data_IF_590077786867
#
_entry.id   IF_590077786867
#
_cell.length_a   1.000
_cell.length_b   1.000
_cell.length_c   1.000
_cell.angle_alpha   90.00
_cell.angle_beta   90.00
_cell.angle_gamma   90.00
#
_symmetry.space_group_name_H-M   'P 1'
#
loop_
_entity.id
_entity.type
_entity.pdbx_description
1 polymer ?
#
# COMPACT_ATOMS: atom_id res chain seq x y z
N UNK A 1 24.04 33.66 -35.99
CA UNK A 1 24.22 32.55 -35.65
C UNK A 1 23.52 32.17 -34.16
N UNK A 2 22.55 31.33 -34.26
CA UNK A 2 21.66 31.33 -32.92
C UNK A 2 22.75 30.02 -32.12
N UNK A 3 23.87 30.46 -31.42
CA UNK A 3 24.35 29.74 -30.85
C UNK A 3 23.01 29.16 -29.51
N UNK A 4 22.60 27.92 -29.65
CA UNK A 4 22.02 26.90 -28.28
C UNK A 4 23.18 27.17 -27.58
N UNK A 5 23.01 27.64 -26.29
CA UNK A 5 23.69 27.62 -25.14
C UNK A 5 24.25 26.46 -24.34
N UNK A 6 25.34 25.98 -25.01
CA UNK A 6 25.75 24.57 -24.33
C UNK A 6 25.07 23.72 -23.38
N UNK A 7 24.21 24.64 -22.46
CA UNK A 7 24.08 24.36 -20.83
C UNK A 7 22.35 23.98 -21.36
N UNK A 8 21.77 24.58 -22.37
CA UNK A 8 20.65 24.18 -23.11
C UNK A 8 20.72 22.75 -23.29
N UNK A 9 21.89 22.69 -24.09
CA UNK A 9 22.19 21.11 -24.87
C UNK A 9 21.99 20.10 -24.02
N UNK A 10 23.22 20.43 -23.25
CA UNK A 10 22.64 19.66 -21.57
C UNK A 10 22.21 19.38 -21.07
N UNK A 11 21.55 20.30 -20.60
CA UNK A 11 20.07 20.33 -19.72
C UNK A 11 18.93 19.52 -20.30
N UNK A 12 18.75 19.58 -21.62
CA UNK A 12 17.92 18.64 -22.44
C UNK A 12 18.81 17.10 -22.73
N UNK A 13 19.81 16.62 -22.66
CA UNK A 13 20.18 15.70 -22.89
C UNK A 13 20.14 15.13 -21.43
N UNK A 14 20.69 15.98 -20.16
CA UNK A 14 20.07 15.53 -18.94
C UNK A 14 18.66 15.23 -18.96
N UNK A 15 17.87 15.32 -19.21
CA UNK A 15 16.54 15.72 -19.14
C UNK A 15 15.54 14.17 -19.72
N UNK A 16 16.53 13.90 -21.10
CA UNK A 16 16.26 12.87 -22.01
C UNK A 16 16.97 11.43 -21.18
N UNK A 17 18.02 12.08 -20.23
CA UNK A 17 19.21 10.81 -19.69
C UNK A 17 18.59 10.12 -18.32
N UNK A 18 17.82 11.52 -17.32
CA UNK A 18 17.53 11.03 -16.34
C UNK A 18 16.43 10.03 -15.99
N UNK A 19 15.56 9.71 -16.66
CA UNK A 19 14.51 8.56 -16.64
C UNK A 19 15.23 7.33 -16.75
N UNK A 20 16.28 7.03 -18.18
CA UNK A 20 17.37 6.10 -17.46
C UNK A 20 17.91 6.13 -16.46
N UNK A 21 18.26 7.15 -16.15
CA UNK A 21 19.64 6.95 -14.76
C UNK A 21 18.26 6.26 -13.33
N UNK A 22 17.25 7.48 -13.11
CA UNK A 22 16.23 6.74 -12.30
C UNK A 22 15.56 5.08 -12.67
N UNK A 23 15.82 4.81 -13.85
CA UNK A 23 15.22 3.60 -13.86
C UNK A 23 16.26 2.30 -13.50
N UNK A 24 17.31 2.72 -13.77
CA UNK A 24 18.53 1.59 -13.59
C UNK A 24 18.99 1.75 -11.95
N UNK A 25 18.84 3.41 -11.30
CA UNK A 25 18.84 3.30 -9.96
C UNK A 25 17.63 2.45 -9.21
N UNK A 26 16.32 2.69 -9.58
CA UNK A 26 15.11 1.55 -8.97
C UNK A 26 15.76 -0.18 -9.25
N UNK A 27 16.26 -0.45 -10.67
CA UNK A 27 16.22 -1.83 -10.68
C UNK A 27 17.35 -2.14 -9.45
N UNK A 28 18.48 -1.48 -9.66
CA UNK A 28 19.52 -1.95 -8.52
C UNK A 28 19.12 -1.98 -6.72
N UNK A 29 18.07 -1.31 -7.25
CA UNK A 29 17.37 -0.92 -5.14
C UNK A 29 16.73 -2.31 -5.26
N UNK A 30 15.96 -2.50 -5.79
CA UNK A 30 15.39 -3.56 -5.93
C UNK A 30 15.60 -4.88 -6.16
N UNK A 31 16.47 -5.10 -6.55
CA UNK A 31 17.89 -6.41 -7.25
C UNK A 31 18.32 -6.22 -5.33
N UNK A 32 18.89 -5.34 -4.73
CA UNK A 32 19.05 -5.57 -3.45
C UNK A 32 18.17 -5.90 -2.58
N UNK A 33 17.31 -5.03 -2.31
CA UNK A 33 15.94 -5.36 -1.48
C UNK A 33 15.12 -7.19 -1.17
N UNK A 34 15.07 -7.60 -2.47
CA UNK A 34 14.89 -9.10 -3.15
C UNK A 34 15.79 -9.93 -2.25
N UNK A 35 17.18 -9.88 -2.83
CA UNK A 35 18.59 -10.74 -1.90
C UNK A 35 18.29 -10.31 -0.46
N UNK A 36 18.48 -9.38 -0.19
CA UNK A 36 17.99 -9.22 1.25
C UNK A 36 16.88 -10.28 1.79
N UNK A 37 15.76 -10.34 0.88
CA UNK A 37 14.79 -11.50 1.41
C UNK A 37 15.05 -12.60 0.98
N UNK A 38 16.14 -13.36 0.62
CA UNK A 38 16.94 -14.42 0.22
C UNK A 38 16.45 -14.92 -1.29
N UNK A 39 16.03 -14.01 -2.29
CA UNK A 39 16.09 -14.50 -3.45
C UNK A 39 16.87 -14.12 -4.06
N UNK A 40 16.93 -14.46 -5.60
CA UNK A 40 18.26 -14.31 -7.03
C UNK A 40 17.65 -13.17 -7.41
N UNK A 41 18.91 -12.84 -8.50
CA UNK A 41 18.73 -11.24 -8.95
C UNK A 41 17.76 -11.60 -10.06
N UNK A 42 17.38 -12.74 -10.96
CA UNK A 42 16.33 -12.78 -11.48
C UNK A 42 14.87 -13.64 -11.33
N UNK A 43 14.97 -13.48 -9.82
CA UNK A 43 13.84 -13.38 -8.91
C UNK A 43 13.57 -11.97 -9.06
N UNK A 44 14.50 -10.87 -8.59
CA UNK A 44 13.50 -9.63 -8.29
C UNK A 44 12.98 -9.27 -9.66
N UNK A 45 13.87 -9.27 -10.62
CA UNK A 45 13.15 -8.64 -12.28
C UNK A 45 11.76 -9.32 -12.19
N UNK A 46 11.53 -10.46 -12.25
CA UNK A 46 10.12 -11.22 -12.30
C UNK A 46 9.07 -10.23 -11.16
N UNK A 47 9.68 -10.61 -9.84
CA UNK A 47 8.88 -10.07 -8.76
C UNK A 47 8.86 -8.33 -9.12
N UNK A 48 9.52 -7.91 -9.44
CA UNK A 48 9.81 -5.95 -9.88
C UNK A 48 8.37 -6.29 -11.38
N UNK A 49 8.39 -6.99 -11.95
CA UNK A 49 7.25 -7.30 -13.53
C UNK A 49 5.76 -7.80 -13.24
N UNK A 50 6.09 -8.73 -12.13
CA UNK A 50 4.76 -9.09 -11.62
C UNK A 50 3.98 -7.71 -10.19
N UNK A 51 4.67 -7.39 -10.21
CA UNK A 51 4.01 -6.20 -8.79
C UNK A 51 3.86 -5.05 -9.87
N UNK A 52 4.65 -4.76 -10.93
CA UNK A 52 4.18 -4.03 -11.94
C UNK A 52 3.08 -3.82 -13.11
N UNK A 53 2.89 -5.10 -13.66
CA UNK A 53 1.83 -5.63 -14.48
C UNK A 53 0.47 -6.15 -13.32
N UNK A 54 0.67 -6.49 -12.76
CA UNK A 54 -0.07 -7.17 -11.58
C UNK A 54 -0.99 -6.30 -10.55
N UNK A 55 -0.45 -4.72 -10.61
CA UNK A 55 -0.79 -3.50 -9.78
C UNK A 55 -2.24 -3.11 -10.54
N UNK A 56 -2.45 -3.50 -12.11
CA UNK A 56 -3.40 -2.86 -12.84
C UNK A 56 -4.45 -3.75 -12.55
N UNK A 57 -4.37 -5.04 -12.25
CA UNK A 57 -5.36 -6.09 -11.85
C UNK A 57 -5.95 -6.51 -10.42
N UNK A 58 -7.23 -6.38 -10.87
CA UNK A 58 -7.85 -5.92 -9.01
C UNK A 58 -9.07 -7.41 -9.32
N UNK A 59 -8.54 -8.77 -9.01
CA UNK A 59 -9.33 -9.75 -8.24
C UNK A 59 -10.99 -9.58 -7.82
N UNK A 60 -12.34 -9.53 -7.92
CA UNK A 60 -13.28 -9.23 -7.61
C UNK A 60 -13.33 -10.34 -6.45
N UNK A 61 -13.81 -9.82 -5.25
CA UNK A 61 -13.60 -11.36 -3.93
C UNK A 61 -15.22 -11.27 -3.91
N UNK A 62 -15.85 -9.89 -3.73
CA UNK A 62 -17.70 -10.23 -3.15
C UNK A 62 -18.03 -8.95 -3.95
N UNK A 63 -19.17 -8.90 -3.47
CA UNK A 63 -19.80 -7.64 -3.72
C UNK A 63 -20.80 -7.25 -2.58
N UNK A 64 -21.47 -5.88 -2.17
CA UNK A 64 -21.85 -5.33 -0.92
C UNK A 64 -22.87 -4.15 -1.69
N UNK A 65 -24.14 -4.58 -1.48
CA UNK A 65 -25.20 -3.49 -1.51
C UNK A 65 -25.48 -3.13 -0.08
N UNK A 66 -25.45 -1.50 -0.13
CA UNK A 66 -25.56 -0.70 0.87
C UNK A 66 -26.73 0.45 0.71
N UNK A 67 -27.44 1.17 1.51
CA UNK A 67 -28.37 1.99 1.35
C UNK A 67 -27.97 3.38 1.98
N UNK A 68 -27.29 4.44 1.34
CA UNK A 68 -26.77 5.63 2.04
C UNK A 68 -27.94 6.77 1.90
N UNK A 69 -28.27 7.20 3.26
CA UNK A 69 -29.06 8.17 2.79
C UNK A 69 -28.58 9.82 1.94
N UNK A 70 -28.63 10.41 1.17
CA UNK A 70 -28.24 11.51 0.45
C UNK A 70 -28.89 12.59 1.65
N UNK A 71 -27.70 12.93 1.66
CA UNK A 71 -28.14 14.74 2.30
C UNK A 71 -27.64 15.98 1.30
N UNK A 72 -28.56 15.97 0.02
CA UNK A 72 -28.07 16.96 -0.60
C UNK A 72 -28.11 18.28 -0.64
N UNK A 73 -28.76 18.38 0.90
CA UNK A 73 -28.74 19.90 0.83
C UNK A 73 -28.98 20.25 1.91
N UNK A 74 -28.89 21.80 2.79
CA UNK A 74 -29.41 22.38 4.38
C UNK A 74 -30.67 21.83 4.27
N UNK A 75 -31.35 22.33 3.24
CA UNK A 75 -33.30 22.11 3.48
C UNK A 75 -33.24 20.74 3.83
N UNK A 76 -32.41 19.54 3.14
CA UNK A 76 -33.16 18.23 3.48
C UNK A 76 -32.65 18.02 5.34
N UNK A 77 -31.94 18.28 5.71
CA UNK A 77 -31.60 18.21 6.93
C UNK A 77 -32.35 18.96 7.72
N UNK A 78 -32.77 19.84 7.71
CA UNK A 78 -33.96 20.76 8.36
C UNK A 78 -35.15 20.10 8.41
N UNK A 79 -35.76 19.35 6.93
CA UNK A 79 -36.95 18.56 6.96
C UNK A 79 -36.53 16.88 7.43
N UNK A 80 -35.41 16.57 8.31
CA UNK A 80 -35.12 15.52 8.48
C UNK A 80 -35.81 15.46 10.29
N UNK A 81 -35.08 17.10 11.00
CA UNK A 81 -35.01 17.28 11.74
C UNK A 81 -36.18 17.80 12.30
N UNK A 82 -37.04 18.38 11.85
CA UNK A 82 -38.01 19.06 12.29
C UNK A 82 -39.37 18.36 12.04
N UNK A 83 -39.31 17.90 11.09
CA UNK A 83 -40.64 17.45 10.02
C UNK A 83 -40.65 15.88 10.51
N UNK A 84 -39.45 15.37 10.68
CA UNK A 84 -39.22 13.49 10.91
C UNK A 84 -39.66 12.99 9.46
N UNK A 85 -38.95 13.81 8.32
CA UNK A 85 -39.18 13.08 7.12
C UNK A 85 -38.28 12.12 6.73
N UNK A 86 -38.52 10.67 6.34
CA UNK A 86 -37.42 10.23 5.78
C UNK A 86 -36.77 10.67 4.28
N UNK A 87 -35.32 10.53 4.74
CA UNK A 87 -34.83 10.97 3.02
C UNK A 87 -34.87 9.81 2.20
N UNK A 88 -34.67 9.97 1.06
CA UNK A 88 -34.48 8.84 -0.22
C UNK A 88 -33.21 8.62 -0.12
N UNK A 89 -33.25 7.04 0.39
CA UNK A 89 -32.27 6.33 0.20
C UNK A 89 -31.93 6.33 -0.90
N UNK A 90 -30.45 5.82 -1.16
CA UNK A 90 -29.70 5.34 -2.73
C UNK A 90 -29.21 3.86 -2.52
N UNK A 91 -29.63 3.21 -3.36
CA UNK A 91 -28.93 1.73 -3.46
C UNK A 91 -27.98 1.77 -3.77
N UNK A 92 -26.40 1.90 -3.08
CA UNK A 92 -25.45 1.75 -3.87
C UNK A 92 -24.40 0.40 -3.64
N UNK A 93 -23.73 0.07 -4.84
CA UNK A 93 -23.18 -1.29 -5.08
C UNK A 93 -21.80 -0.81 -4.76
N UNK A 94 -20.72 -1.45 -3.71
CA UNK A 94 -19.75 -1.72 -3.81
C UNK A 94 -18.86 -3.27 -3.87
N UNK A 95 -17.96 -3.25 -5.10
CA UNK A 95 -17.30 -4.21 -5.41
C UNK A 95 -16.00 -4.50 -4.75
N UNK A 96 -15.58 -5.44 -3.90
CA UNK A 96 -14.63 -5.41 -2.88
C UNK A 96 -13.67 -6.55 -3.65
N UNK A 97 -12.33 -5.99 -3.79
CA UNK A 97 -11.50 -6.95 -4.82
C UNK A 97 -10.09 -6.55 -4.26
N UNK A 98 -9.40 -7.41 -4.31
CA UNK A 98 -7.93 -7.94 -4.17
C UNK A 98 -7.02 -7.01 -5.26
N UNK A 99 -6.30 -6.20 -5.38
CA UNK A 99 -4.94 -5.82 -5.88
C UNK A 99 -3.84 -7.43 -5.71
N UNK A 100 -3.70 -7.62 -7.51
CA UNK A 100 -2.52 -8.51 -7.47
C UNK A 100 -0.92 -8.11 -7.02
N UNK A 101 -0.65 -6.79 -7.47
CA UNK A 101 0.53 -6.27 -7.20
C UNK A 101 0.54 -5.52 -5.88
N UNK A 102 -0.42 -5.01 -5.65
CA UNK A 102 -0.64 -4.71 -4.26
C UNK A 102 -0.96 -5.45 -3.04
N UNK A 103 -2.06 -6.25 -3.18
CA UNK A 103 -2.58 -6.87 -2.21
C UNK A 103 -1.65 -8.56 -2.04
N UNK A 104 -1.91 -9.42 -3.37
CA UNK A 104 -2.11 -10.43 -3.54
C UNK A 104 -0.32 -11.03 -3.45
N UNK A 105 0.43 -10.27 -4.41
CA UNK A 105 2.08 -11.01 -4.60
C UNK A 105 2.40 -10.48 -3.18
N UNK A 106 2.10 -9.04 -2.90
CA UNK A 106 3.49 -8.93 -1.46
C UNK A 106 3.04 -9.69 -0.27
N UNK A 107 1.62 -10.61 -0.39
CA UNK A 107 1.47 -10.94 0.77
C UNK A 107 2.02 -12.40 0.61
N UNK A 108 2.37 -13.11 -0.25
CA UNK A 108 2.66 -14.46 -0.71
C UNK A 108 4.57 -14.36 -0.40
N UNK A 109 4.71 -12.96 -0.85
CA UNK A 109 6.43 -13.02 -0.14
C UNK A 109 6.59 -12.63 1.29
N UNK A 110 5.02 -11.83 1.71
CA UNK A 110 5.38 -11.99 3.35
C UNK A 110 5.38 -13.29 4.28
N UNK A 111 4.18 -14.21 3.15
CA UNK A 111 3.96 -15.72 4.09
C UNK A 111 4.95 -16.33 3.71
N UNK A 112 5.85 -16.36 2.91
CA UNK A 112 6.98 -17.25 2.33
C UNK A 112 8.17 -16.81 3.06
N UNK A 113 8.26 -15.47 3.82
CA UNK A 113 9.50 -15.23 4.92
C UNK A 113 9.38 -15.72 6.54
N UNK A 114 8.30 -16.57 6.58
CA UNK A 114 7.77 -17.35 7.68
C UNK A 114 8.78 -18.57 7.77
N UNK A 115 9.44 -19.00 6.61
CA UNK A 115 10.41 -20.10 6.61
C UNK A 115 11.70 -19.56 6.79
N UNK A 116 11.94 -18.45 6.26
CA UNK A 116 13.42 -17.49 6.39
C UNK A 116 13.60 -16.77 7.39
N UNK A 117 13.11 -16.64 7.91
CA UNK A 117 12.79 -15.69 9.08
C UNK A 117 12.23 -16.31 10.81
N UNK A 118 12.53 -15.49 11.83
CA UNK A 118 12.00 -16.14 13.25
C UNK A 118 10.36 -15.98 13.04
N UNK A 119 9.41 -16.78 12.89
CA UNK A 119 7.79 -16.51 12.83
C UNK A 119 7.31 -15.67 13.90
N UNK A 120 7.82 -15.45 15.09
CA UNK A 120 7.28 -15.03 16.65
C UNK A 120 7.31 -13.79 16.59
N UNK A 121 9.50 -13.19 15.60
CA UNK A 121 9.21 -11.89 15.41
C UNK A 121 8.58 -10.68 14.16
N UNK A 122 8.02 -11.81 13.25
CA UNK A 122 6.77 -11.69 12.00
C UNK A 122 5.80 -11.37 12.86
N UNK A 123 5.36 -12.28 13.60
CA UNK A 123 4.10 -12.01 14.20
C UNK A 123 3.93 -10.60 15.25
N UNK A 124 4.73 -10.44 15.65
CA UNK A 124 5.43 -9.36 16.93
C UNK A 124 4.84 -7.96 16.31
N UNK A 125 5.83 -7.84 15.04
CA UNK A 125 5.97 -7.00 14.81
C UNK A 125 4.55 -6.43 13.49
N UNK A 126 4.36 -7.86 13.01
CA UNK A 126 2.98 -7.20 12.56
C UNK A 126 1.95 -6.88 13.08
N UNK A 127 2.17 -7.74 14.91
CA UNK A 127 1.02 -6.78 15.47
C UNK A 127 1.43 -5.44 15.80
N UNK A 128 2.61 -4.63 15.97
CA UNK A 128 2.85 -3.27 16.18
C UNK A 128 2.61 -2.24 15.36
N UNK A 129 2.64 -3.24 13.59
CA UNK A 129 2.56 -2.45 12.86
C UNK A 129 1.06 -2.34 12.41
N UNK A 130 0.04 -3.39 12.81
CA UNK A 130 -1.24 -3.00 12.45
C UNK A 130 -1.69 -2.34 13.93
N UNK A 131 -1.40 -2.18 14.78
CA UNK A 131 -1.74 -0.94 15.53
C UNK A 131 -1.54 0.56 15.20
N UNK A 132 -0.23 0.67 14.46
CA UNK A 132 0.21 1.80 13.84
C UNK A 132 -0.89 2.05 12.88
N UNK A 133 -0.78 1.02 12.08
CA UNK A 133 -1.48 1.65 10.58
C UNK A 133 -2.66 1.46 10.92
N UNK A 134 -3.96 1.06 11.54
CA UNK A 134 -5.08 1.37 11.87
C UNK A 134 -5.31 3.10 12.89
N UNK A 135 -4.93 3.31 14.02
CA UNK A 135 -4.85 4.27 14.12
C UNK A 135 -4.25 5.32 13.24
N UNK A 136 -3.18 5.38 12.31
CA UNK A 136 -3.08 6.29 11.49
C UNK A 136 -3.67 5.90 10.19
N UNK A 137 -4.53 5.66 9.55
CA UNK A 137 -5.45 5.40 8.82
C UNK A 137 -6.57 5.84 9.06
N UNK A 138 -7.40 6.69 7.95
CA UNK A 138 -8.35 7.41 7.78
C UNK A 138 -9.46 7.34 6.45
N UNK A 139 -10.42 6.86 6.68
CA UNK A 139 -11.43 6.24 5.44
C UNK A 139 -11.93 7.93 4.81
N UNK A 140 -11.45 8.31 3.59
CA UNK A 140 -11.75 9.36 3.29
C UNK A 140 -13.22 9.02 2.11
N UNK A 141 -14.39 9.37 2.32
CA UNK A 141 -15.06 9.32 0.80
C UNK A 141 -15.07 9.80 -0.46
N UNK A 142 -15.02 8.73 -1.16
CA UNK A 142 -14.86 8.94 -2.40
C UNK A 142 -12.90 8.91 -2.83
N UNK A 143 -12.59 8.96 -2.04
CA UNK A 143 -10.47 8.23 -2.52
C UNK A 143 -10.65 7.08 -1.39
N UNK A 144 -11.09 7.11 -0.03
CA UNK A 144 -10.71 5.30 0.25
C UNK A 144 -9.92 5.70 1.41
N UNK A 145 -8.77 4.91 1.86
CA UNK A 145 -8.08 4.95 2.90
C UNK A 145 -6.78 5.68 2.61
N UNK A 146 -6.68 6.15 3.32
CA UNK A 146 -5.31 7.71 3.67
C UNK A 146 -4.60 7.22 5.11
N UNK A 147 -3.05 6.77 4.12
CA UNK A 147 -2.49 6.93 5.89
C UNK A 147 -1.11 7.71 5.30
N UNK A 148 -0.19 8.10 6.24
CA UNK A 148 1.35 8.52 5.67
C UNK A 148 2.05 7.21 4.95
N UNK A 149 2.60 7.14 3.81
CA UNK A 149 3.09 5.82 3.39
C UNK A 149 4.36 5.28 4.08
N UNK A 150 4.79 6.15 4.43
CA UNK A 150 6.43 6.06 5.77
C UNK A 150 6.02 5.58 6.78
N UNK A 151 4.72 5.80 7.20
CA UNK A 151 4.68 5.22 8.97
C UNK A 151 4.68 4.00 9.05
N UNK A 152 4.31 2.80 8.79
CA UNK A 152 3.90 1.29 8.80
C UNK A 152 5.70 0.96 8.07
N UNK A 153 6.59 1.30 6.97
CA UNK A 153 8.04 0.56 6.44
C UNK A 153 8.88 1.26 8.03
N UNK A 154 8.71 2.06 8.16
CA UNK A 154 9.73 3.20 9.23
C UNK A 154 8.97 2.05 10.84
N UNK A 155 7.94 2.02 11.15
CA UNK A 155 7.59 1.47 12.39
C UNK A 155 8.13 -0.40 12.21
N UNK A 156 7.65 -1.04 10.62
CA UNK A 156 8.72 -2.18 10.90
C UNK A 156 9.59 -2.44 10.95
N UNK A 157 10.56 -1.17 10.03
CA UNK A 157 12.51 -1.45 10.36
C UNK A 157 12.46 -1.34 11.46
N UNK A 158 11.92 -0.05 12.51
CA UNK A 158 12.03 0.13 13.56
C UNK A 158 11.67 -1.11 14.88
N UNK A 159 10.96 -1.56 14.71
CA UNK A 159 10.28 -2.78 15.47
C UNK A 159 10.91 -4.12 15.23
N UNK A 160 11.30 -4.54 13.72
CA UNK A 160 11.98 -5.70 13.53
C UNK A 160 13.95 -5.59 13.92
N UNK A 161 14.35 -4.08 13.69
CA UNK A 161 15.56 -3.90 14.45
C UNK A 161 15.62 -4.32 15.83
N UNK A 162 14.62 -4.15 16.89
CA UNK A 162 14.48 -4.41 18.00
C UNK A 162 14.71 -5.64 18.13
N UNK A 163 13.55 -5.69 18.05
CA UNK A 163 12.82 -7.46 18.59
C UNK A 163 14.31 -8.44 17.33
N UNK A 164 14.53 -8.12 16.98
CA UNK A 164 15.74 -8.98 16.34
C UNK A 164 17.20 -8.51 16.67
N UNK A 165 17.62 -7.74 17.38
CA UNK A 165 18.50 -7.54 18.15
C UNK A 165 19.56 -6.87 16.29
N UNK A 166 19.09 -6.79 15.33
CA UNK A 166 19.99 -6.44 13.82
C UNK A 166 19.74 -7.71 13.19
N UNK A 167 19.79 -8.94 13.92
CA UNK A 167 19.62 -10.33 13.25
C UNK A 167 18.59 -10.89 12.08
N UNK A 168 18.80 -10.91 10.96
CA UNK A 168 17.92 -10.76 9.86
C UNK A 168 16.71 -10.00 9.71
N UNK A 169 17.01 -8.92 10.23
CA UNK A 169 15.82 -7.85 10.32
C UNK A 169 15.07 -7.71 9.01
N UNK A 170 15.58 -7.19 8.05
CA UNK A 170 15.00 -7.46 6.19
C UNK A 170 13.98 -8.17 6.56
N UNK A 171 13.64 -9.78 6.20
CA UNK A 171 12.46 -10.31 6.29
C UNK A 171 11.44 -9.91 6.97
N UNK A 172 12.18 -10.09 8.82
CA UNK A 172 11.06 -9.73 9.55
C UNK A 172 10.03 -8.08 9.19
N UNK A 173 10.92 -7.42 9.03
CA UNK A 173 10.57 -5.99 8.91
C UNK A 173 9.14 -6.05 7.35
N UNK A 174 9.88 -6.65 6.60
CA UNK A 174 8.96 -7.09 5.02
C UNK A 174 8.08 -7.75 5.52
N UNK A 175 8.13 -8.91 6.28
CA UNK A 175 6.68 -9.70 6.39
C UNK A 175 5.80 -8.93 7.20
N UNK A 176 6.04 -8.27 8.62
CA UNK A 176 5.79 -7.48 9.46
C UNK A 176 4.74 -6.69 8.83
N UNK A 177 5.88 -5.72 8.23
CA UNK A 177 5.28 -4.46 7.31
C UNK A 177 3.79 -4.33 6.46
N UNK A 178 4.32 -5.53 5.71
CA UNK A 178 3.07 -5.82 5.10
C UNK A 178 1.82 -6.65 4.91
N UNK A 179 1.81 -7.01 6.35
CA UNK A 179 0.98 -8.10 6.79
C UNK A 179 0.04 -6.96 7.86
N UNK A 180 0.75 -6.56 8.78
CA UNK A 180 0.73 -5.42 9.56
C UNK A 180 -0.34 -4.43 8.96
N UNK A 181 0.56 -3.71 7.46
CA UNK A 181 -0.18 -2.74 7.00
C UNK A 181 -1.80 -3.15 6.33
N UNK A 182 -1.54 -4.17 5.70
CA UNK A 182 -2.95 -5.14 4.99
C UNK A 182 -4.39 -5.22 5.83
N UNK A 183 -3.67 -6.04 7.44
CA UNK A 183 -4.59 -5.83 8.35
C UNK A 183 -5.40 -4.56 9.70
N UNK A 184 -4.21 -3.83 9.65
CA UNK A 184 -4.48 -2.30 9.95
C UNK A 184 -5.06 -1.45 9.26
N UNK A 185 -4.48 -1.40 8.04
CA UNK A 185 -5.09 0.17 7.50
C UNK A 185 -6.61 -0.98 6.56
N UNK A 186 -6.03 -1.38 5.87
CA UNK A 186 -7.51 -2.10 4.94
C UNK A 186 -8.34 -2.51 5.98
N UNK A 187 -7.83 -3.95 6.01
CA UNK A 187 -8.93 -5.13 6.79
C UNK A 187 -9.92 -4.56 7.65
N UNK A 188 -9.61 -3.67 8.92
CA UNK A 188 -10.01 -3.56 9.88
C UNK A 188 -10.97 -1.96 9.57
N UNK A 189 -10.62 -1.06 8.22
CA UNK A 189 -11.36 -0.48 8.32
C UNK A 189 -12.21 -0.82 6.91
N UNK A 190 -12.48 -2.32 6.43
CA UNK A 190 -13.09 -2.71 5.50
C UNK A 190 -14.76 -2.22 5.33
N UNK A 191 -15.47 -2.70 6.53
CA UNK A 191 -16.53 -2.49 6.72
C UNK A 191 -17.20 -1.00 7.11
N UNK A 192 -16.67 -0.20 7.01
CA UNK A 192 -16.64 1.17 7.35
C UNK A 192 -16.62 2.28 5.91
N UNK A 193 -15.21 1.78 4.99
CA UNK A 193 -15.40 1.82 3.71
C UNK A 193 -16.61 1.19 2.43
N UNK A 194 -16.86 0.24 2.67
CA UNK A 194 -18.08 -0.19 2.25
C UNK A 194 -19.25 0.10 1.98
N UNK A 195 -19.42 1.08 3.34
CA UNK A 195 -20.50 1.96 4.00
C UNK A 195 -20.60 3.41 3.02
N UNK A 196 -19.45 3.84 2.74
CA UNK A 196 -19.11 5.59 1.94
C UNK A 196 -18.78 5.54 0.72
N UNK A 197 -18.58 4.60 -0.36
CA UNK A 197 -17.78 4.75 -1.38
C UNK A 197 -18.46 3.51 -2.14
N UNK A 198 -19.07 4.32 -3.09
CA UNK A 198 -19.49 3.05 -4.07
C UNK A 198 -18.56 3.08 -5.17
N UNK A 199 -18.83 1.94 -5.75
CA UNK A 199 -17.91 1.47 -6.91
C UNK A 199 -17.01 0.27 -6.87
N UNK A 200 -15.87 0.40 -7.17
CA UNK A 200 -14.83 -0.76 -7.07
C UNK A 200 -13.86 -0.40 -5.65
N UNK A 201 -13.58 -1.10 -4.45
CA UNK A 201 -12.76 -1.05 -3.76
C UNK A 201 -11.68 -1.64 -4.16
N UNK A 202 -10.62 -1.23 -3.76
CA UNK A 202 -9.10 -2.91 -4.20
C UNK A 202 -8.34 -2.72 -2.44
N UNK A 203 -8.54 -3.24 -2.08
CA UNK A 203 -7.70 -4.06 -0.87
C UNK A 203 -6.32 -4.33 -1.60
N UNK A 204 -5.07 -3.14 -0.90
CA UNK A 204 -3.87 -3.25 -1.05
C UNK A 204 -3.39 -2.22 -2.40
N UNK A 205 -4.68 -1.11 -2.75
CA UNK A 205 -4.44 -0.93 -4.38
C UNK A 205 -4.58 0.67 -3.97
N UNK A 206 -5.21 1.34 -3.07
CA UNK A 206 -5.40 2.52 -2.85
C UNK A 206 -4.26 3.12 -1.98
N UNK A 207 -2.95 2.93 -2.09
CA UNK A 207 -2.14 3.64 -1.52
C UNK A 207 -1.32 2.52 -0.30
N UNK A 208 -1.84 1.24 -0.41
CA UNK A 208 -1.14 0.42 0.39
C UNK A 208 0.33 0.01 -0.71
N UNK A 209 0.49 -0.15 -1.88
CA UNK A 209 1.61 -0.09 -2.85
C UNK A 209 2.75 0.64 -2.36
N UNK A 210 2.23 1.78 -2.13
CA UNK A 210 3.85 2.56 -1.80
C UNK A 210 4.24 1.83 -0.11
N UNK A 211 3.49 1.89 0.77
CA UNK A 211 3.72 1.28 1.93
C UNK A 211 3.86 -0.22 2.05
N UNK A 212 4.00 -1.14 0.79
CA UNK A 212 4.65 -2.38 0.41
C UNK A 212 5.78 -2.67 0.12
N UNK A 213 5.81 -1.30 -0.92
CA UNK A 213 7.34 -1.37 -1.74
C UNK A 213 7.96 -0.36 -0.96
N UNK A 214 7.70 0.56 0.27
CA UNK A 214 8.14 0.94 0.87
C UNK A 214 9.03 0.04 1.94
N UNK A 215 8.18 -0.76 2.54
CA UNK A 215 8.86 -1.43 3.44
C UNK A 215 9.71 -3.08 2.57
N UNK A 216 9.67 -3.16 1.62
CA UNK A 216 10.99 -3.50 0.67
C UNK A 216 12.20 -2.50 0.77
N UNK A 217 11.87 -1.66 0.64
CA UNK A 217 12.87 -0.56 0.48
C UNK A 217 13.76 0.06 1.64
N UNK A 218 12.87 -0.19 3.06
CA UNK A 218 13.00 0.05 4.02
C UNK A 218 13.61 -0.88 4.54
N UNK A 219 13.39 -2.07 4.29
CA UNK A 219 14.19 -3.68 4.87
C UNK A 219 15.51 -3.20 4.15
N UNK A 220 15.87 -2.73 3.05
CA UNK A 220 17.51 -2.22 2.72
C UNK A 220 17.99 -1.71 3.82
N UNK A 221 17.77 -0.80 4.86
CA UNK A 221 18.31 -0.09 5.77
C UNK A 221 18.88 -1.04 6.90
N UNK A 222 18.26 -2.50 6.90
CA UNK A 222 18.45 -3.57 8.05
C UNK A 222 19.28 -4.58 7.28
N UNK A 223 20.56 -4.66 8.55
CA UNK A 223 21.77 -5.71 8.07
C UNK A 223 20.52 -7.46 8.33
#
# INVERSE_FOLDING_TARGET
MFYLPVSILLFILLLLVFPFIWFALTLDVVQIAVAKLGFSANAALFLLAAIIFGSTINIPLYKVESQVEIIDDYSNLWVRQFFGIPLPRIRQKTIVALNVGGGLIPVLVALYQFRHANPLAIVLVTAIVTIVSYYAARVVPGIGIQMNPLLAPITAAIASAFITRGIHAAPVAFAGGVLGTLIGADILHLKEIQRMTPGVLSIGGAGVFDGIALCGLFALLLS
#
